data_IF_467794991680
#
_entry.id   IF_467794991680
#
_cell.length_a   1.000
_cell.length_b   1.000
_cell.length_c   1.000
_cell.angle_alpha   90.00
_cell.angle_beta   90.00
_cell.angle_gamma   90.00
#
_symmetry.space_group_name_H-M   'P 1'
#
loop_
_entity.id
_entity.type
_entity.pdbx_description
1 polymer ?
#
# COMPACT_ATOMS: atom_id res chain seq x y z
N UNK A 1 -71.40 -14.14 15.78
CA UNK A 1 -70.50 -13.64 14.07
C UNK A 1 -69.28 -13.35 14.58
N UNK A 2 -68.13 -14.02 14.18
CA UNK A 2 -66.77 -13.48 14.92
C UNK A 2 -65.66 -12.71 14.46
N UNK A 3 -66.43 -11.42 14.53
CA UNK A 3 -65.40 -10.83 13.50
C UNK A 3 -64.09 -9.90 14.03
N UNK A 4 -63.79 -10.28 15.54
CA UNK A 4 -62.90 -10.08 16.04
C UNK A 4 -61.37 -10.86 15.71
N UNK A 5 -61.98 -12.21 15.38
CA UNK A 5 -60.82 -13.50 15.24
C UNK A 5 -59.82 -13.06 14.14
N UNK A 6 -60.64 -12.82 12.61
CA UNK A 6 -60.45 -11.98 11.61
C UNK A 6 -59.27 -11.20 11.41
N UNK A 7 -60.01 -10.03 12.87
CA UNK A 7 -58.91 -9.26 12.46
C UNK A 7 -57.32 -9.16 13.38
N UNK A 8 -57.85 -9.53 14.19
CA UNK A 8 -56.27 -9.74 14.79
C UNK A 8 -55.84 -11.22 14.22
N UNK A 9 -56.15 -12.04 13.54
CA UNK A 9 -55.06 -13.25 12.65
C UNK A 9 -54.82 -12.10 11.45
N UNK A 10 -55.13 -10.66 10.62
CA UNK A 10 -54.50 -9.69 9.76
C UNK A 10 -53.50 -9.61 10.23
N UNK A 11 -53.98 -8.91 11.69
CA UNK A 11 -53.08 -7.93 12.25
C UNK A 11 -51.89 -8.62 12.53
N UNK A 12 -51.55 -10.22 12.91
CA UNK A 12 -50.40 -10.51 13.46
C UNK A 12 -49.47 -10.87 12.04
N UNK A 13 -50.45 -11.05 11.04
CA UNK A 13 -49.32 -11.75 10.09
C UNK A 13 -49.32 -10.18 8.95
N UNK A 14 -49.71 -9.20 9.26
CA UNK A 14 -49.34 -7.95 9.12
C UNK A 14 -47.55 -7.55 9.28
N UNK A 15 -48.16 -7.52 11.19
CA UNK A 15 -46.81 -7.14 11.47
C UNK A 15 -45.57 -8.50 11.57
N UNK A 16 -45.65 -9.93 11.37
CA UNK A 16 -45.15 -10.21 11.63
C UNK A 16 -44.37 -10.47 9.45
N UNK A 17 -44.87 -10.17 8.83
CA UNK A 17 -44.37 -9.63 7.52
C UNK A 17 -43.61 -8.33 7.28
N UNK A 18 -43.97 -7.32 8.52
CA UNK A 18 -43.01 -6.42 8.62
C UNK A 18 -41.95 -6.55 9.10
N UNK A 19 -42.11 -7.30 10.27
CA UNK A 19 -40.57 -7.99 10.96
C UNK A 19 -39.44 -8.38 9.92
N UNK A 20 -40.18 -9.32 9.21
CA UNK A 20 -39.55 -10.07 7.93
C UNK A 20 -38.75 -8.92 6.83
N UNK A 21 -39.31 -8.51 6.80
CA UNK A 21 -38.74 -7.47 5.67
C UNK A 21 -37.97 -6.59 6.51
N UNK A 22 -38.11 -5.62 7.77
CA UNK A 22 -36.91 -5.20 8.40
C UNK A 22 -35.91 -6.13 8.35
N UNK A 23 -35.77 -7.36 8.94
CA UNK A 23 -34.91 -8.04 8.57
C UNK A 23 -34.03 -8.47 7.51
N UNK A 24 -34.48 -8.61 6.59
CA UNK A 24 -34.01 -8.80 5.21
C UNK A 24 -33.36 -7.43 4.84
N UNK A 25 -33.89 -6.46 4.79
CA UNK A 25 -33.36 -4.95 5.10
C UNK A 25 -31.87 -5.14 5.65
N UNK A 26 -32.00 -4.90 7.00
CA UNK A 26 -30.89 -5.15 7.90
C UNK A 26 -29.90 -5.81 7.83
N UNK A 27 -30.14 -7.24 7.23
CA UNK A 27 -29.15 -8.32 6.45
C UNK A 27 -28.66 -7.90 4.84
N UNK A 28 -29.20 -7.47 4.52
CA UNK A 28 -28.72 -6.69 2.82
C UNK A 28 -27.56 -5.76 3.53
N UNK A 29 -28.06 -4.66 4.04
CA UNK A 29 -27.11 -3.48 4.58
C UNK A 29 -26.04 -4.56 5.32
N UNK A 30 -25.92 -5.04 6.35
CA UNK A 30 -24.51 -5.41 6.93
C UNK A 30 -23.85 -6.37 5.84
N UNK A 31 -24.12 -7.45 5.28
CA UNK A 31 -23.71 -7.90 3.74
C UNK A 31 -22.69 -6.73 2.87
N UNK A 32 -23.74 -5.53 2.68
CA UNK A 32 -23.13 -4.58 1.74
C UNK A 32 -21.99 -4.27 2.65
N UNK A 33 -22.17 -3.84 3.40
CA UNK A 33 -20.96 -3.32 4.37
C UNK A 33 -19.49 -4.35 4.60
N UNK A 34 -19.88 -5.14 5.07
CA UNK A 34 -18.88 -6.50 4.96
C UNK A 34 -18.37 -6.58 3.22
N UNK A 35 -18.86 -6.61 2.09
CA UNK A 35 -18.85 -6.78 1.05
C UNK A 35 -17.82 -5.66 0.76
N UNK A 36 -17.94 -4.38 0.81
CA UNK A 36 -17.05 -2.93 1.15
C UNK A 36 -16.61 -3.30 1.75
N UNK A 37 -15.80 -3.46 3.12
CA UNK A 37 -15.36 -3.69 3.54
C UNK A 37 -13.80 -4.84 3.30
N UNK A 38 -14.47 -5.61 2.47
CA UNK A 38 -13.27 -6.96 2.02
C UNK A 38 -12.84 -6.09 0.93
N UNK A 39 -13.94 -5.92 0.28
CA UNK A 39 -13.11 -4.97 -1.19
C UNK A 39 -11.88 -3.94 -0.86
N UNK A 40 -12.05 -3.19 0.19
CA UNK A 40 -11.64 -1.88 0.42
C UNK A 40 -10.17 -2.71 1.34
N UNK A 41 -10.19 -3.37 1.82
CA UNK A 41 -9.01 -4.28 2.29
C UNK A 41 -8.17 -5.36 1.59
N UNK A 42 -8.92 -5.84 0.79
CA UNK A 42 -7.85 -6.61 -0.82
C UNK A 42 -7.69 -5.87 -1.60
N UNK A 43 -8.03 -4.45 -1.93
CA UNK A 43 -7.92 -3.09 -2.79
C UNK A 43 -6.68 -2.44 -2.35
N UNK A 44 -6.86 -2.28 -1.05
CA UNK A 44 -6.02 -1.09 -0.56
C UNK A 44 -4.57 -2.00 0.00
N UNK A 45 -4.37 -3.25 0.66
CA UNK A 45 -3.33 -3.63 1.41
C UNK A 45 -2.88 -4.95 1.12
N UNK A 46 -1.48 -5.13 0.37
CA UNK A 46 -0.36 -6.19 0.68
C UNK A 46 0.08 -6.56 1.49
N UNK A 47 0.16 -7.38 2.52
CA UNK A 47 0.94 -7.78 3.38
C UNK A 47 2.32 -8.60 2.66
N UNK A 48 3.55 -8.02 2.83
CA UNK A 48 4.92 -8.63 2.84
C UNK A 48 5.96 -8.34 3.94
N UNK A 49 6.84 -9.51 3.77
CA UNK A 49 7.90 -9.78 4.64
C UNK A 49 9.25 -9.20 4.31
N UNK A 50 10.56 -8.51 4.81
CA UNK A 50 11.40 -7.98 4.29
C UNK A 50 12.25 -8.95 4.40
N UNK A 51 13.37 -9.40 3.03
CA UNK A 51 13.67 -10.34 3.70
C UNK A 51 15.14 -10.29 3.17
N UNK A 52 15.75 -8.80 3.24
CA UNK A 52 16.82 -8.25 3.03
C UNK A 52 17.04 -7.16 4.04
N UNK A 53 18.28 -7.18 5.14
CA UNK A 53 18.63 -6.20 5.94
C UNK A 53 19.16 -4.96 4.87
N UNK A 54 19.21 -4.48 3.93
CA UNK A 54 19.21 -3.39 3.23
C UNK A 54 18.80 -2.07 3.45
N UNK A 55 17.75 -2.33 4.30
CA UNK A 55 16.94 -0.95 4.77
C UNK A 55 17.33 -0.81 6.08
N UNK A 56 18.51 -1.75 7.05
CA UNK A 56 19.01 -1.18 8.46
C UNK A 56 19.18 0.04 8.62
N UNK A 57 18.97 1.22 9.42
CA UNK A 57 18.07 0.87 10.63
C UNK A 57 16.44 0.67 10.57
N UNK A 58 16.16 1.49 9.25
CA UNK A 58 14.62 1.86 9.07
C UNK A 58 13.90 0.40 9.11
N UNK A 59 14.28 -0.65 8.68
CA UNK A 59 13.71 -1.61 8.47
C UNK A 59 14.34 -3.08 8.67
N UNK A 60 14.37 -4.07 9.37
CA UNK A 60 14.73 -5.01 9.94
C UNK A 60 14.47 -6.31 9.31
N UNK A 61 15.40 -7.28 8.34
CA UNK A 61 15.19 -8.51 7.77
C UNK A 61 14.27 -9.23 9.01
N UNK A 62 12.95 -9.88 8.51
CA UNK A 62 11.74 -10.58 9.31
C UNK A 62 10.49 -9.41 9.57
N UNK A 63 10.70 -8.47 9.21
CA UNK A 63 9.58 -7.30 9.64
C UNK A 63 8.65 -7.53 8.64
N UNK A 64 7.20 -7.47 8.97
CA UNK A 64 5.99 -7.75 8.06
C UNK A 64 5.24 -6.11 7.94
N UNK A 65 5.65 -6.01 6.71
CA UNK A 65 5.17 -4.75 6.13
C UNK A 65 3.86 -4.91 5.41
N UNK A 66 2.75 -3.92 5.65
CA UNK A 66 1.71 -3.63 5.16
C UNK A 66 1.68 -2.63 4.01
N UNK A 67 1.97 -3.34 2.44
CA UNK A 67 2.45 -2.07 1.64
C UNK A 67 0.55 -1.63 1.19
N UNK A 68 0.61 -0.28 1.42
CA UNK A 68 -0.39 0.57 0.49
C UNK A 68 0.00 -0.09 -1.10
N UNK A 69 -1.21 -0.40 -2.10
CA UNK A 69 -1.07 -0.98 -3.26
C UNK A 69 -1.89 0.80 -4.06
N UNK A 70 -2.24 1.74 -3.52
CA UNK A 70 -3.10 2.64 -4.35
C UNK A 70 -2.06 4.07 -3.82
N UNK A 71 -1.10 4.03 -2.90
CA UNK A 71 -0.41 4.95 -2.87
C UNK A 71 -0.24 6.29 -4.60
N UNK A 72 0.59 5.20 -5.25
CA UNK A 72 0.94 6.40 -6.19
C UNK A 72 0.02 5.76 -7.29
N UNK A 73 -1.67 5.65 -7.32
CA UNK A 73 -2.23 6.26 -8.61
C UNK A 73 -2.70 7.20 -8.12
N UNK A 74 -3.06 7.79 -7.26
CA UNK A 74 -3.46 9.26 -7.06
C UNK A 74 -2.00 10.59 -6.76
N UNK A 75 -0.94 9.87 -6.12
CA UNK A 75 0.27 10.60 -6.29
C UNK A 75 1.44 10.20 -7.04
N UNK A 76 2.36 10.88 -6.86
CA UNK A 76 3.45 10.94 -7.49
C UNK A 76 4.60 9.81 -6.14
N UNK A 77 5.62 9.46 -6.38
CA UNK A 77 6.73 8.67 -5.52
C UNK A 77 7.18 10.19 -4.95
N UNK A 78 7.70 10.33 -3.71
CA UNK A 78 8.53 11.28 -3.27
C UNK A 78 10.29 10.67 -2.76
N UNK A 79 10.78 11.53 -2.74
CA UNK A 79 12.38 11.38 -2.34
C UNK A 79 12.25 11.31 -0.20
N UNK A 80 12.37 10.03 -0.06
CA UNK A 80 12.36 9.73 1.36
C UNK A 80 11.14 8.26 1.71
N UNK A 81 10.56 8.45 0.59
CA UNK A 81 9.65 7.69 0.46
C UNK A 81 9.25 5.66 0.29
N UNK A 82 9.43 5.06 1.06
CA UNK A 82 9.98 3.89 1.43
C UNK A 82 8.97 2.41 0.09
N UNK A 83 9.87 2.38 -1.04
CA UNK A 83 8.69 1.66 -2.37
C UNK A 83 8.68 -0.35 -2.16
N UNK A 84 7.87 -0.51 -2.63
CA UNK A 84 8.19 -2.48 -2.96
C UNK A 84 7.73 -1.89 -4.35
N UNK A 85 9.63 -2.85 -4.97
CA UNK A 85 8.98 -3.08 -6.26
C UNK A 85 9.15 -4.29 -6.92
N UNK A 86 9.25 -4.36 -8.35
CA UNK A 86 9.40 -5.95 -8.25
C UNK A 86 10.56 -5.88 -9.92
N UNK A 87 11.85 -6.86 -9.81
CA UNK A 87 12.70 -6.87 -10.83
C UNK A 87 12.60 -8.46 -11.64
N UNK A 88 12.59 -8.60 -12.94
CA UNK A 88 12.63 -9.07 -14.01
C UNK A 88 11.19 -9.58 -14.76
N UNK A 89 11.45 -9.99 -15.88
CA UNK A 89 10.48 -9.84 -17.10
C UNK A 89 9.53 -11.14 -16.88
N UNK A 90 9.54 -12.00 -15.77
CA UNK A 90 8.89 -13.06 -15.90
C UNK A 90 8.07 -13.51 -14.23
N UNK A 91 7.00 -13.50 -14.49
CA UNK A 91 6.19 -12.87 -13.08
C UNK A 91 6.48 -14.39 -12.04
N UNK A 92 7.33 -15.44 -13.03
CA UNK A 92 7.94 -16.74 -11.75
C UNK A 92 9.09 -16.50 -11.55
N UNK A 93 10.26 -15.51 -11.89
CA UNK A 93 10.86 -15.14 -11.37
C UNK A 93 11.48 -13.54 -10.69
N UNK A 94 10.41 -13.24 -10.91
CA UNK A 94 10.26 -11.25 -9.95
C UNK A 94 10.73 -11.41 -8.61
N UNK A 95 11.58 -11.07 -8.76
CA UNK A 95 12.35 -10.90 -6.81
C UNK A 95 11.46 -9.22 -6.78
N UNK A 96 10.89 -9.62 -5.27
CA UNK A 96 10.22 -8.55 -4.43
C UNK A 96 11.42 -7.41 -4.09
N UNK A 97 11.59 -6.34 -3.71
CA UNK A 97 12.78 -5.46 -3.49
C UNK A 97 11.93 -4.20 -2.96
N UNK A 98 12.61 -4.01 -1.82
CA UNK A 98 12.07 -2.65 -0.81
C UNK A 98 13.17 -1.57 -0.77
N UNK A 99 12.96 -0.43 -1.14
CA UNK A 99 13.96 0.37 -1.18
C UNK A 99 13.37 1.77 -0.80
N UNK A 100 14.01 2.70 -0.63
CA UNK A 100 14.24 4.18 -0.42
C UNK A 100 14.34 4.78 -1.50
N UNK A 101 13.39 5.86 -2.20
CA UNK A 101 13.74 6.57 -3.07
C UNK A 101 14.54 7.81 -2.64
N UNK A 102 16.01 8.26 -3.32
CA UNK A 102 16.74 9.08 -2.87
C UNK A 102 16.82 9.84 -4.40
N UNK A 103 17.09 9.59 -5.33
CA UNK A 103 16.54 10.58 -6.22
C UNK A 103 15.38 10.41 -7.43
N UNK A 104 15.30 11.82 -7.84
CA UNK A 104 13.90 12.38 -8.14
C UNK A 104 14.02 12.23 -9.97
N UNK A 105 13.14 12.24 -10.84
CA UNK A 105 13.10 12.05 -12.19
C UNK A 105 13.61 14.06 -12.42
N UNK A 106 14.72 13.84 -13.52
CA UNK A 106 15.60 14.81 -14.07
C UNK A 106 16.86 15.01 -13.58
N UNK A 107 16.92 14.75 -12.26
CA UNK A 107 17.91 15.02 -10.96
C UNK A 107 19.19 14.05 -11.76
N UNK A 108 20.38 14.82 -10.80
CA UNK A 108 21.32 14.04 -11.69
C UNK A 108 22.06 13.17 -10.20
N UNK A 109 22.38 12.21 -10.02
CA UNK A 109 22.90 11.83 -8.93
C UNK A 109 24.16 10.83 -8.80
N UNK A 110 25.22 11.34 -8.11
CA UNK A 110 26.33 10.52 -8.23
C UNK A 110 26.83 10.09 -6.69
N UNK A 111 27.43 9.24 -6.69
CA UNK A 111 27.71 8.54 -5.16
C UNK A 111 29.94 9.49 -5.17
N UNK A 112 30.07 9.95 -4.08
CA UNK A 112 31.60 10.49 -3.94
C UNK A 112 31.93 10.19 -3.06
N UNK A 113 33.11 9.67 -2.65
CA UNK A 113 33.29 9.68 -1.61
C UNK A 113 32.54 9.26 -0.12
N UNK A 114 31.61 8.09 -0.45
CA UNK A 114 30.70 7.50 0.39
C UNK A 114 29.65 8.63 0.56
N UNK A 115 29.63 9.35 -0.13
CA UNK A 115 28.33 10.72 0.04
C UNK A 115 27.69 10.48 -1.19
N UNK A 116 26.19 10.42 -1.06
CA UNK A 116 25.26 11.25 -2.54
C UNK A 116 25.10 12.28 -2.23
N UNK A 117 25.40 12.68 -3.50
CA UNK A 117 25.43 13.90 -4.62
C UNK A 117 24.35 13.92 -5.26
N UNK A 118 23.61 15.28 -4.97
CA UNK A 118 22.17 15.28 -6.26
C UNK A 118 22.34 16.74 -6.51
N UNK A 119 22.51 16.76 -8.18
CA UNK A 119 22.60 17.53 -8.57
C UNK A 119 23.98 18.60 -8.33
N UNK A 120 25.43 17.47 -7.85
CA UNK A 120 26.17 18.21 -7.74
C UNK A 120 26.10 18.69 -5.76
N UNK A 121 24.79 18.47 -5.34
CA UNK A 121 24.82 18.85 -3.47
C UNK A 121 24.92 17.64 -2.55
N UNK A 122 25.88 17.69 -1.61
CA UNK A 122 25.64 16.57 -0.99
C UNK A 122 24.65 16.65 -0.07
N UNK A 123 23.43 15.58 -0.61
CA UNK A 123 22.68 15.18 -0.03
C UNK A 123 22.42 14.15 1.75
N UNK A 124 21.64 15.25 2.67
CA UNK A 124 21.99 14.31 3.98
C UNK A 124 20.30 14.17 4.55
N UNK A 125 20.30 12.68 4.98
CA UNK A 125 18.77 12.28 5.49
C UNK A 125 18.91 12.59 6.59
N UNK A 126 18.02 13.08 7.92
CA UNK A 126 17.96 13.04 8.74
C UNK A 126 17.85 11.65 9.94
N UNK A 127 19.07 11.15 10.17
CA UNK A 127 19.50 9.91 10.46
C UNK A 127 20.85 9.49 10.32
N UNK A 128 20.83 9.83 8.99
CA UNK A 128 22.64 9.62 7.96
C UNK A 128 21.91 8.47 7.37
N UNK A 129 23.41 8.34 6.18
CA UNK A 129 23.21 6.68 5.96
C UNK A 129 24.60 6.37 6.24
N UNK A 130 24.12 5.10 6.37
CA UNK A 130 25.85 3.86 6.44
C UNK A 130 26.66 4.31 5.44
N UNK A 131 27.87 4.59 5.66
CA UNK A 131 29.04 4.94 4.67
C UNK A 131 28.90 4.09 3.51
N UNK A 132 28.90 4.18 2.22
CA UNK A 132 28.01 3.29 0.77
C UNK A 132 29.98 3.00 0.48
N UNK A 133 30.27 2.04 0.77
CA UNK A 133 31.22 1.09 0.07
C UNK A 133 31.33 1.04 -1.27
N UNK A 134 30.50 0.88 -1.93
CA UNK A 134 29.83 1.06 -3.07
C UNK A 134 29.12 1.15 -3.99
N UNK A 135 29.60 2.52 -5.10
CA UNK A 135 28.89 2.91 -5.36
C UNK A 135 27.90 2.29 -6.71
N UNK A 136 28.14 1.46 -6.68
CA UNK A 136 27.89 0.75 -8.34
C UNK A 136 27.88 1.52 -9.44
N UNK A 137 26.84 2.00 -10.39
CA UNK A 137 26.91 2.55 -11.19
C UNK A 137 26.97 4.25 -11.00
N UNK A 138 26.07 4.36 -10.13
CA UNK A 138 26.26 5.92 -9.70
C UNK A 138 27.59 6.34 -8.72
N UNK A 139 28.59 5.90 -9.18
CA UNK A 139 30.14 6.15 -8.89
C UNK A 139 30.15 7.37 -10.29
N UNK A 140 29.76 7.19 -11.31
CA UNK A 140 29.79 8.15 -12.19
C UNK A 140 28.55 8.90 -12.15
N UNK A 141 27.74 10.02 -12.59
CA UNK A 141 26.85 11.01 -12.58
C UNK A 141 25.78 10.58 -13.55
N UNK A 142 24.63 10.15 -13.10
CA UNK A 142 23.62 9.09 -13.60
C UNK A 142 22.34 10.14 -13.48
N UNK A 143 21.75 10.67 -14.26
CA UNK A 143 20.65 11.48 -15.03
C UNK A 143 19.41 11.11 -15.05
N UNK A 144 18.26 11.01 -14.09
CA UNK A 144 17.09 9.85 -14.55
C UNK A 144 16.50 10.44 -14.95
N UNK A 145 15.71 10.00 -15.89
CA UNK A 145 14.71 10.12 -16.68
C UNK A 145 13.49 10.22 -16.38
N UNK A 146 12.43 10.04 -17.36
CA UNK A 146 10.81 10.91 -16.37
C UNK A 146 10.57 9.35 -15.74
N UNK A 147 10.06 9.23 -15.01
CA UNK A 147 9.64 7.83 -14.16
C UNK A 147 11.00 7.01 -13.92
N UNK A 148 11.73 7.70 -13.76
CA UNK A 148 12.97 6.80 -12.91
C UNK A 148 13.14 7.52 -11.50
N UNK A 149 13.40 6.97 -10.29
CA UNK A 149 13.65 6.78 -9.39
C UNK A 149 14.90 6.21 -8.53
#
# INVERSE_FOLDING_TARGET
MNMGFFKARYVRDYVAAAKIKSAVIWAVEIAAVLILGIVLAVGYGKITVMQEGSMDPTLNAGDVLLVNRMAYRFSTPKRGDIIVYKTGDDSKKASTHIKRIIGLPGETIQIKDGQILIDGETYQEDGGFPAIENAGVAETKVTLGNGEY
#
